data_IF_636992987281
#
_entry.id   IF_636992987281
#
_cell.length_a   1.000
_cell.length_b   1.000
_cell.length_c   1.000
_cell.angle_alpha   90.00
_cell.angle_beta   90.00
_cell.angle_gamma   90.00
#
_symmetry.space_group_name_H-M   'P 1'
#
loop_
_entity.id
_entity.type
_entity.pdbx_description
1 polymer ?
#
# COMPACT_ATOMS: atom_id res chain seq x y z
N UNK A 1 0.49 -24.92 4.98
CA UNK A 1 -0.45 -24.13 4.31
C UNK A 1 -1.44 -24.21 4.23
N UNK A 2 -2.07 -23.14 4.96
CA UNK A 2 -3.41 -22.91 5.19
C UNK A 2 -3.43 -22.47 3.76
N UNK A 3 -4.98 -23.60 3.53
CA UNK A 3 -6.12 -23.69 2.28
C UNK A 3 -6.36 -21.96 2.37
N UNK A 4 -6.05 -21.12 1.56
CA UNK A 4 -6.61 -20.00 1.42
C UNK A 4 -8.39 -20.31 1.05
N UNK A 5 -9.00 -19.48 1.59
CA UNK A 5 -10.59 -19.72 1.47
C UNK A 5 -10.29 -18.49 0.18
N UNK A 6 -11.54 -18.55 -0.98
CA UNK A 6 -12.00 -17.84 -1.69
C UNK A 6 -12.66 -16.57 -1.05
N UNK A 7 -12.69 -15.10 -1.72
CA UNK A 7 -13.33 -14.02 -1.36
C UNK A 7 -14.70 -14.41 -1.39
N UNK A 8 -15.35 -14.30 -0.30
CA UNK A 8 -16.77 -14.43 -0.19
C UNK A 8 -17.78 -13.28 0.73
N UNK A 9 -18.72 -12.92 0.19
CA UNK A 9 -19.90 -12.06 0.64
C UNK A 9 -19.72 -11.68 2.10
N UNK A 10 -19.81 -12.37 3.02
CA UNK A 10 -18.74 -12.14 4.22
C UNK A 10 -17.87 -11.36 4.49
N UNK A 11 -16.97 -11.42 3.56
CA UNK A 11 -15.60 -10.64 3.72
C UNK A 11 -15.47 -9.17 3.18
N UNK A 12 -16.84 -8.54 2.33
CA UNK A 12 -17.11 -7.64 1.61
C UNK A 12 -18.07 -6.70 2.92
N UNK A 13 -18.73 -7.66 3.08
CA UNK A 13 -19.59 -6.63 4.10
C UNK A 13 -18.82 -6.24 5.39
N UNK A 14 -18.13 -7.15 6.13
CA UNK A 14 -17.09 -6.47 7.20
C UNK A 14 -16.71 -5.44 6.42
N UNK A 15 -16.23 -4.87 5.53
CA UNK A 15 -15.25 -3.82 5.18
C UNK A 15 -16.08 -2.50 4.75
N UNK A 16 -17.39 -3.52 4.40
CA UNK A 16 -18.64 -2.16 3.95
C UNK A 16 -19.05 -1.57 5.66
N UNK A 17 -19.31 -2.44 6.69
CA UNK A 17 -19.71 -2.04 7.56
C UNK A 17 -18.73 -1.24 8.37
N UNK A 18 -17.06 -1.53 8.50
CA UNK A 18 -16.01 -0.67 9.14
C UNK A 18 -16.48 1.05 8.10
N UNK A 19 -16.11 0.57 7.01
CA UNK A 19 -16.09 1.94 6.09
C UNK A 19 -17.95 2.69 6.15
N UNK A 20 -18.31 2.37 6.32
CA UNK A 20 -20.20 2.52 6.75
C UNK A 20 -20.01 3.34 8.34
N UNK A 21 -18.68 2.47 9.27
CA UNK A 21 -18.90 3.54 10.53
C UNK A 21 -18.10 4.67 10.68
N UNK A 22 -17.11 4.42 9.89
CA UNK A 22 -16.05 5.28 10.22
C UNK A 22 -16.60 6.82 9.00
N UNK A 23 -16.58 6.41 7.96
CA UNK A 23 -17.35 7.22 6.72
C UNK A 23 -15.56 7.84 6.17
N UNK A 24 -14.55 7.02 6.14
CA UNK A 24 -13.42 7.87 5.73
C UNK A 24 -13.25 8.85 4.39
N UNK A 25 -12.25 9.83 4.32
CA UNK A 25 -12.41 10.30 3.64
C UNK A 25 -11.22 9.79 2.58
N UNK A 26 -10.47 9.28 3.12
CA UNK A 26 -8.76 9.10 2.28
C UNK A 26 -8.98 7.62 3.27
N UNK A 27 -8.90 6.61 2.06
CA UNK A 27 -8.33 5.01 2.24
C UNK A 27 -6.82 4.73 1.67
N UNK A 28 -6.12 4.10 2.61
CA UNK A 28 -4.77 3.37 1.71
C UNK A 28 -5.12 2.23 1.95
N UNK A 29 -4.36 2.02 0.82
CA UNK A 29 -4.84 0.25 0.36
C UNK A 29 -3.55 -0.60 -0.23
N UNK A 30 -3.20 -1.67 0.08
CA UNK A 30 -1.30 -2.09 -0.67
C UNK A 30 -1.97 -2.39 -1.76
N UNK A 31 -1.68 -1.53 -3.28
CA UNK A 31 -1.97 -1.50 -4.14
C UNK A 31 -0.57 -2.71 -5.23
N UNK A 32 -0.14 -3.51 -4.44
CA UNK A 32 0.63 -4.69 -5.23
C UNK A 32 0.33 -5.99 -5.68
N UNK A 33 -0.09 -5.64 -6.79
CA UNK A 33 -0.42 -6.67 -7.94
C UNK A 33 0.52 -7.50 -8.34
N UNK A 34 1.81 -7.39 -7.96
CA UNK A 34 3.13 -8.87 -8.04
C UNK A 34 3.11 -9.57 -6.87
N UNK A 35 2.05 -9.40 -5.79
CA UNK A 35 1.94 -10.70 -4.58
C UNK A 35 1.97 -12.14 -4.96
N UNK A 36 3.32 -12.75 -4.85
CA UNK A 36 3.61 -14.15 -4.97
C UNK A 36 1.80 -14.89 -4.06
N UNK A 37 2.19 -14.60 -2.97
CA UNK A 37 1.47 -15.42 -2.13
C UNK A 37 -0.44 -15.04 -2.31
N UNK A 38 -0.45 -14.08 -3.28
CA UNK A 38 -2.25 -13.19 -3.43
C UNK A 38 -3.27 -12.96 -2.45
N UNK A 39 -2.33 -12.58 -1.55
CA UNK A 39 -3.30 -12.28 0.31
C UNK A 39 -3.30 -10.99 -0.26
N UNK A 40 -2.24 -9.73 -0.63
CA UNK A 40 -2.63 -8.57 -0.92
C UNK A 40 -3.70 -8.05 -1.78
N UNK A 41 -3.71 -8.81 -3.19
CA UNK A 41 -4.52 -9.51 -4.13
C UNK A 41 -6.24 -9.30 -3.76
N UNK A 42 -6.00 -10.63 -2.91
CA UNK A 42 -7.51 -10.82 -2.44
C UNK A 42 -8.11 -9.73 -1.68
N UNK A 43 -7.26 -9.29 -0.83
CA UNK A 43 -7.86 -8.02 0.26
C UNK A 43 -8.10 -6.80 -0.47
N UNK A 44 -6.80 -6.39 -1.55
CA UNK A 44 -7.73 -5.41 -2.39
C UNK A 44 -8.85 -5.47 -3.09
N UNK A 45 -9.14 -7.04 -3.93
CA UNK A 45 -10.21 -7.24 -4.77
C UNK A 45 -11.62 -6.81 -3.88
N UNK A 46 -11.49 -7.45 -1.91
CA UNK A 46 -12.59 -6.82 -1.32
C UNK A 46 -12.76 -5.62 -0.81
N UNK A 47 -11.45 -4.81 -0.92
CA UNK A 47 -11.57 -3.33 -0.63
C UNK A 47 -12.13 -2.37 -2.06
N UNK A 48 -11.86 -3.21 -2.72
CA UNK A 48 -12.50 -2.33 -4.39
C UNK A 48 -13.94 -2.87 -4.39
N UNK A 49 -14.68 -3.65 -4.20
CA UNK A 49 -15.63 -4.32 -4.16
C UNK A 49 -16.38 -3.52 -3.06
N UNK A 50 -16.40 -3.50 -1.87
CA UNK A 50 -16.71 -2.70 -1.16
C UNK A 50 -16.80 -1.59 -1.63
N UNK A 51 -15.88 -0.66 -2.07
CA UNK A 51 -16.33 0.54 -2.35
C UNK A 51 -16.78 0.80 -4.14
N UNK A 52 -17.05 -0.19 -4.46
CA UNK A 52 -18.04 0.41 -5.41
C UNK A 52 -18.99 0.53 -4.90
N UNK A 53 -19.63 -0.39 -4.10
CA UNK A 53 -21.22 -1.32 -3.32
C UNK A 53 -21.68 0.39 -2.83
N UNK A 54 -20.87 1.03 -1.67
CA UNK A 54 -20.92 2.28 -0.95
C UNK A 54 -20.51 3.70 -2.01
N UNK A 55 -20.09 3.50 -2.82
CA UNK A 55 -19.96 4.73 -3.83
C UNK A 55 -21.97 4.66 -4.84
N UNK A 56 -22.25 3.80 -4.95
CA UNK A 56 -23.70 3.46 -5.28
C UNK A 56 -24.72 4.02 -4.65
N UNK A 57 -24.40 3.38 -3.03
CA UNK A 57 -25.40 3.29 -2.35
C UNK A 57 -24.99 4.32 -0.85
N UNK A 58 -24.17 5.08 -1.19
CA UNK A 58 -23.98 6.56 -0.08
C UNK A 58 -23.17 7.30 -0.81
N UNK A 59 -23.83 8.56 -0.51
CA UNK A 59 -23.40 9.94 -1.02
C UNK A 59 -22.12 10.25 -0.54
N UNK A 60 -21.91 9.96 1.50
CA UNK A 60 -20.33 10.25 1.30
C UNK A 60 -19.28 9.27 1.00
N UNK A 61 -19.30 8.33 0.32
CA UNK A 61 -18.60 8.05 -0.80
C UNK A 61 -18.20 8.29 -2.00
N UNK A 62 -18.61 9.30 -2.35
CA UNK A 62 -18.17 10.63 -3.53
C UNK A 62 -16.89 11.34 -3.33
N UNK A 63 -17.30 11.74 -1.93
CA UNK A 63 -15.60 12.39 -1.35
C UNK A 63 -14.89 11.39 -0.83
N UNK A 64 -14.78 10.32 -0.67
CA UNK A 64 -13.83 9.25 -0.30
C UNK A 64 -12.80 8.70 -1.30
N UNK A 65 -11.59 9.08 -0.97
CA UNK A 65 -10.54 9.19 -2.48
C UNK A 65 -9.51 7.58 -1.57
N UNK A 66 -9.37 6.87 -2.66
CA UNK A 66 -8.80 5.46 -1.94
C UNK A 66 -7.26 5.36 -3.24
N UNK A 67 -6.20 5.67 -2.14
CA UNK A 67 -4.69 5.84 -2.48
C UNK A 67 -4.12 4.14 -2.34
N UNK A 68 -3.43 3.81 -3.30
CA UNK A 68 -2.41 2.46 -3.27
C UNK A 68 -1.36 2.80 -3.20
N UNK A 69 -0.84 2.19 -2.47
CA UNK A 69 0.32 2.01 -2.24
C UNK A 69 1.49 1.03 -2.53
N UNK A 70 2.53 0.83 -2.89
CA UNK A 70 3.79 -0.37 -3.21
C UNK A 70 4.22 -0.82 -1.75
N UNK A 71 4.49 -1.96 -1.62
CA UNK A 71 4.61 -2.44 -0.35
C UNK A 71 6.23 -2.65 -0.21
N UNK A 72 7.23 -3.60 -0.36
CA UNK A 72 8.75 -3.73 -0.23
C UNK A 72 8.86 -4.33 -2.00
N UNK A 73 7.95 -3.96 -2.90
CA UNK A 73 7.81 -4.62 -4.10
C UNK A 73 8.31 -3.38 -4.93
N UNK A 74 7.71 -3.47 -6.48
CA UNK A 74 8.33 -2.51 -7.28
C UNK A 74 7.63 -1.32 -6.93
N UNK A 75 8.16 0.13 -6.88
CA UNK A 75 7.10 0.96 -7.53
C UNK A 75 6.40 1.50 -8.42
N UNK A 76 5.52 2.09 -8.46
CA UNK A 76 4.60 3.12 -9.23
C UNK A 76 6.01 3.85 -10.62
N UNK A 77 5.70 3.65 -11.47
CA UNK A 77 6.03 4.51 -12.48
C UNK A 77 6.19 6.08 -12.43
N UNK A 78 6.90 6.22 -12.44
CA UNK A 78 6.98 8.01 -12.00
C UNK A 78 6.02 8.65 -12.35
N UNK A 79 5.37 8.24 -14.11
CA UNK A 79 4.38 8.83 -14.87
C UNK A 79 2.83 8.70 -14.03
N UNK A 80 2.93 7.45 -13.01
CA UNK A 80 1.61 6.75 -12.70
C UNK A 80 1.13 7.86 -11.63
N UNK A 81 2.46 8.14 -10.64
CA UNK A 81 2.25 8.55 -9.11
C UNK A 81 1.45 10.21 -9.42
N UNK A 82 0.55 9.90 -8.68
CA UNK A 82 -0.52 11.32 -8.55
C UNK A 82 0.13 11.53 -6.99
N UNK A 83 0.36 11.24 -6.12
CA UNK A 83 0.64 11.51 -4.86
C UNK A 83 2.04 11.09 -4.11
N UNK A 84 2.86 12.44 -3.96
CA UNK A 84 4.38 11.72 -3.39
C UNK A 84 4.40 12.28 -2.04
N UNK A 85 4.63 11.39 -1.08
CA UNK A 85 5.18 12.19 0.32
C UNK A 85 5.80 12.09 1.00
N UNK A 86 6.86 13.45 0.79
CA UNK A 86 8.32 13.24 1.24
C UNK A 86 8.64 12.95 3.13
N UNK A 87 9.30 12.37 3.07
CA UNK A 87 9.83 11.42 4.49
C UNK A 87 11.37 12.43 4.67
N UNK A 88 11.37 12.61 6.51
CA UNK A 88 12.50 12.98 7.21
C UNK A 88 13.10 11.82 7.12
N UNK A 89 14.19 11.54 7.66
CA UNK A 89 14.92 10.99 8.56
C UNK A 89 14.37 10.57 9.57
N UNK A 90 14.19 10.94 10.31
CA UNK A 90 12.75 10.65 11.94
C UNK A 90 11.90 9.58 10.99
N UNK A 91 11.12 10.11 10.05
CA UNK A 91 9.94 9.55 9.72
C UNK A 91 10.55 8.02 9.05
N UNK A 92 11.65 8.16 8.26
CA UNK A 92 12.19 6.71 8.05
C UNK A 92 12.27 6.25 8.93
N UNK A 93 13.21 6.02 9.82
CA UNK A 93 13.46 5.75 10.97
C UNK A 93 12.16 4.79 11.56
N UNK A 94 11.07 6.21 12.39
CA UNK A 94 9.88 5.12 12.86
C UNK A 94 9.10 4.51 11.87
N UNK A 95 8.95 4.40 10.50
CA UNK A 95 8.49 3.54 9.57
C UNK A 95 9.67 2.10 9.34
N UNK A 96 10.96 1.94 9.60
CA UNK A 96 11.42 0.89 9.95
C UNK A 96 10.75 0.11 11.48
N UNK A 97 10.95 1.10 12.30
CA UNK A 97 10.73 0.41 13.88
C UNK A 97 9.15 0.11 13.45
N UNK A 98 8.56 0.70 12.67
CA UNK A 98 6.73 0.05 12.92
C UNK A 98 6.72 -1.28 11.58
N UNK A 99 7.72 -1.41 10.87
CA UNK A 99 7.93 -3.02 10.29
C UNK A 99 8.80 -4.06 11.19
N UNK A 100 9.33 -3.71 12.58
CA UNK A 100 9.94 -4.81 13.50
C UNK A 100 9.07 -5.36 14.46
N UNK A 101 7.59 -4.80 14.62
CA UNK A 101 6.87 -4.65 15.73
C UNK A 101 6.28 -6.07 14.86
N UNK A 102 6.24 -6.30 13.12
CA UNK A 102 5.91 -7.41 12.94
C UNK A 102 6.26 -8.43 13.19
N UNK A 103 6.41 -9.48 14.40
CA UNK A 103 7.89 -9.72 15.10
C UNK A 103 7.63 -11.57 14.08
N UNK A 104 6.56 -11.64 13.08
CA UNK A 104 6.49 -12.96 12.37
C UNK A 104 7.26 -12.72 11.48
N UNK A 105 7.56 -12.04 10.89
CA UNK A 105 7.83 -11.58 9.55
C UNK A 105 9.27 -10.25 9.09
N UNK A 106 9.86 -10.09 10.12
CA UNK A 106 10.82 -8.90 10.30
C UNK A 106 11.94 -9.78 10.15
N UNK A 107 12.54 -11.06 9.81
CA UNK A 107 13.80 -11.28 9.69
C UNK A 107 13.95 -11.84 8.02
N UNK A 108 13.43 -12.48 7.76
CA UNK A 108 13.08 -13.27 6.36
C UNK A 108 11.75 -13.32 5.79
N UNK A 109 11.82 -12.50 4.71
CA UNK A 109 10.76 -12.27 3.88
C UNK A 109 10.96 -13.34 2.82
N UNK A 110 10.14 -14.44 2.64
CA UNK A 110 10.20 -15.31 1.38
C UNK A 110 10.69 -14.56 0.07
N UNK A 111 11.37 -14.05 -0.38
CA UNK A 111 11.28 -13.18 -1.43
C UNK A 111 12.09 -14.75 -2.42
N UNK A 112 11.81 -14.37 -4.12
CA UNK A 112 12.08 -15.23 -5.05
C UNK A 112 13.24 -14.43 -5.41
N UNK A 113 14.26 -15.41 -5.65
CA UNK A 113 15.39 -14.99 -6.14
C UNK A 113 16.75 -14.57 -5.12
N UNK A 114 17.63 -14.32 -5.60
CA UNK A 114 19.05 -13.88 -4.74
C UNK A 114 18.93 -12.54 -3.89
N UNK A 115 17.85 -11.68 -3.47
CA UNK A 115 17.66 -10.73 -2.85
C UNK A 115 17.75 -10.80 -1.50
N UNK A 116 19.09 -10.77 -0.48
CA UNK A 116 19.13 -11.36 0.57
C UNK A 116 19.10 -10.24 1.48
N UNK A 117 18.18 -8.88 1.00
CA UNK A 117 17.68 -7.41 2.07
C UNK A 117 16.59 -8.18 2.45
N UNK A 118 16.56 -7.80 3.85
CA UNK A 118 15.89 -7.75 4.62
C UNK A 118 14.03 -6.88 4.36
N UNK A 119 12.71 -7.46 4.59
CA UNK A 119 11.90 -6.30 4.10
C UNK A 119 12.12 -5.09 4.42
N UNK A 120 12.29 -4.85 5.78
CA UNK A 120 13.03 -3.49 5.92
C UNK A 120 13.86 -2.44 4.87
N UNK A 121 14.62 -3.24 4.64
CA UNK A 121 15.86 -2.79 3.82
C UNK A 121 15.29 -2.61 2.37
N UNK A 122 14.68 -3.34 1.89
CA UNK A 122 13.98 -3.31 0.58
C UNK A 122 13.19 -2.48 0.15
N UNK A 123 11.90 -1.85 1.58
CA UNK A 123 10.87 -0.62 1.99
C UNK A 123 11.53 0.57 1.52
N UNK A 124 12.80 0.61 2.82
CA UNK A 124 13.54 1.53 2.62
C UNK A 124 13.84 2.39 1.17
N UNK A 125 15.08 1.12 0.79
CA UNK A 125 15.54 1.36 -0.86
C UNK A 125 14.37 1.99 -1.77
N UNK A 126 13.17 1.25 -1.46
CA UNK A 126 12.47 1.91 -2.68
C UNK A 126 11.70 3.27 -2.10
N UNK A 127 11.60 3.28 -0.71
CA UNK A 127 11.55 4.77 -0.87
C UNK A 127 12.20 5.97 -0.72
N UNK A 128 13.88 5.73 -0.94
CA UNK A 128 15.13 6.53 -1.18
C UNK A 128 14.92 6.51 -3.17
N UNK A 129 14.87 5.30 -3.58
CA UNK A 129 14.97 5.72 -4.69
C UNK A 129 13.61 6.79 -5.60
N UNK A 130 12.80 6.18 -4.64
CA UNK A 130 11.49 7.26 -5.40
C UNK A 130 12.11 8.81 -5.10
N UNK A 131 12.45 9.38 -3.63
CA UNK A 131 13.09 10.33 -3.97
C UNK A 131 14.07 10.80 -4.86
N UNK A 132 15.09 10.02 -5.03
CA UNK A 132 16.36 9.94 -6.07
C UNK A 132 15.87 10.02 -7.76
N UNK A 133 14.69 9.52 -8.00
CA UNK A 133 14.02 10.05 -9.00
C UNK A 133 13.06 11.08 -9.16
N UNK A 134 12.64 11.94 -8.15
CA UNK A 134 11.88 12.96 -8.25
C UNK A 134 13.47 13.65 -8.18
N UNK A 135 14.29 14.08 -7.53
CA UNK A 135 15.65 14.83 -7.70
C UNK A 135 16.32 14.85 -9.13
N UNK A 136 16.12 13.54 -9.52
CA UNK A 136 16.85 13.85 -10.89
C UNK A 136 15.68 14.22 -11.82
N UNK A 137 14.37 14.66 -11.32
CA UNK A 137 13.06 15.49 -12.43
C UNK A 137 13.45 16.82 -11.92
N UNK A 138 14.23 17.27 -11.15
CA UNK A 138 14.60 19.09 -10.84
C UNK A 138 13.94 19.18 -9.02
N UNK A 139 13.11 18.83 -8.62
CA UNK A 139 12.77 18.59 -7.12
C UNK A 139 13.62 19.06 -6.22
N UNK A 140 13.57 19.15 -5.22
CA UNK A 140 14.40 19.32 -4.17
C UNK A 140 14.49 18.27 -3.23
N UNK A 141 15.54 17.82 -2.83
CA UNK A 141 16.60 17.03 -2.08
C UNK A 141 16.20 16.18 -0.75
N UNK A 142 15.25 15.04 -0.85
CA UNK A 142 14.60 14.49 -0.10
C UNK A 142 15.35 13.14 0.61
N UNK A 143 15.38 12.51 1.76
CA UNK A 143 15.61 11.16 2.33
C UNK A 143 15.18 10.03 2.00
N UNK A 144 13.56 10.54 1.51
CA UNK A 144 12.52 9.36 0.74
C UNK A 144 11.35 9.59 0.55
N UNK A 145 10.64 8.99 0.19
CA UNK A 145 9.70 9.19 -0.48
C UNK A 145 8.84 8.23 -0.37
N UNK A 146 7.40 8.41 0.15
CA UNK A 146 5.95 7.30 -0.01
C UNK A 146 5.33 7.42 -1.54
N UNK A 147 5.20 6.80 -2.05
CA UNK A 147 4.42 7.15 -3.55
C UNK A 147 3.23 6.10 -3.57
N UNK A 148 2.39 6.97 -3.74
CA UNK A 148 0.64 6.53 -4.00
C UNK A 148 0.02 6.72 -5.71
N UNK A 149 -0.78 6.06 -6.16
CA UNK A 149 -1.41 6.22 -7.65
C UNK A 149 -2.93 6.12 -6.38
N UNK A 150 -3.84 7.03 -7.27
CA UNK A 150 -5.57 6.97 -7.15
C UNK A 150 -6.15 5.57 -7.79
N UNK A 151 -6.85 4.78 -7.01
CA UNK A 151 -8.07 3.99 -7.66
C UNK A 151 -9.54 5.27 -8.36
N UNK A 152 -9.33 4.81 -9.42
CA UNK A 152 -10.68 5.88 -9.77
C UNK A 152 -12.24 5.27 -9.89
N UNK A 153 -12.38 3.91 -9.78
CA UNK A 153 -13.56 2.71 -9.51
C UNK A 153 -13.07 1.61 -10.94
#
# INVERSE_FOLDING_TARGET
RTRKKPLGEEDIQIIMDLMGKVKPHQVFAAGDLADPHGTHRVCLDAIFESCRRLHTAHDWMKDCWVWLYRGAWHEWAVHEIEMAVPMSPHQLRKKRQAIFMHQSQKDRPPFPGDDNREFWQRAEDRNRDTAAQYRALGLAEYEAMEAFVRWKG
#
